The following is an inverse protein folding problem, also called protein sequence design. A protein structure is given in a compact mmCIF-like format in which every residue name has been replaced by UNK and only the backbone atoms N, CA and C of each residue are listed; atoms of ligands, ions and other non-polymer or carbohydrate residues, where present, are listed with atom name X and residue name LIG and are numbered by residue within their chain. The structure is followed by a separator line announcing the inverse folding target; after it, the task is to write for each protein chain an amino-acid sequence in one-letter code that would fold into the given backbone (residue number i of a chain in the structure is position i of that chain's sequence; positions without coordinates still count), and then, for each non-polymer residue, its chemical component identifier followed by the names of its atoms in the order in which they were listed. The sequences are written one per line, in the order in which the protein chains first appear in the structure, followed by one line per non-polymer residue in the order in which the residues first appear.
data_IF_235196778034
#
_entry.id   IF_235196778034
#
_cell.length_a   1.000
_cell.length_b   1.000
_cell.length_c   1.000
_cell.angle_alpha   90.00
_cell.angle_beta   90.00
_cell.angle_gamma   90.00
#
_symmetry.space_group_name_H-M   'P 1'
#
loop_
_entity.id
_entity.type
_entity.pdbx_description
1 polymer ?
#
# COMPACT_ATOMS: atom_id res chain seq x y z
N UNK A 1 -42.99 -31.34 45.85
CA UNK A 1 -42.68 -32.73 45.24
C UNK A 1 -43.03 -32.36 43.47
N UNK A 2 -42.56 -33.03 42.63
CA UNK A 2 -43.16 -32.89 41.25
C UNK A 2 -43.67 -31.67 40.73
N UNK A 3 -43.35 -31.43 39.27
CA UNK A 3 -43.60 -32.26 38.00
C UNK A 3 -42.91 -31.70 36.69
N UNK A 4 -41.93 -31.90 36.62
CA UNK A 4 -41.59 -32.31 35.03
C UNK A 4 -41.84 -31.84 33.82
N UNK A 5 -41.32 -31.86 32.73
CA UNK A 5 -41.08 -31.75 31.07
C UNK A 5 -41.87 -30.80 30.62
N UNK A 6 -41.52 -29.99 29.14
CA UNK A 6 -41.48 -30.14 28.07
C UNK A 6 -40.03 -29.56 27.24
N UNK A 7 -39.70 -30.58 27.03
CA UNK A 7 -39.19 -31.32 25.61
C UNK A 7 -39.95 -30.30 24.65
N UNK A 8 -38.00 -29.62 23.14
CA UNK A 8 -38.81 -29.92 21.93
C UNK A 8 -37.02 -29.68 21.57
N UNK A 9 -37.00 -30.65 20.30
CA UNK A 9 -35.61 -30.23 19.75
C UNK A 9 -35.68 -29.60 18.02
N UNK A 10 -34.27 -29.03 18.31
CA UNK A 10 -34.13 -28.78 16.73
C UNK A 10 -32.33 -28.76 16.64
N UNK A 11 -32.65 -30.20 16.19
CA UNK A 11 -31.46 -30.76 15.22
C UNK A 11 -31.74 -29.68 13.88
N UNK A 12 -30.65 -29.44 13.10
CA UNK A 12 -29.65 -29.17 12.16
C UNK A 12 -28.44 -28.48 12.05
N UNK A 13 -27.58 -28.73 12.37
CA UNK A 13 -26.09 -28.34 11.59
C UNK A 13 -25.88 -27.95 10.41
N UNK A 14 -26.41 -26.61 9.80
CA UNK A 14 -26.58 -26.76 8.65
C UNK A 14 -25.19 -26.12 8.43
N UNK A 15 -23.88 -26.46 7.99
CA UNK A 15 -22.65 -26.21 7.06
C UNK A 15 -23.19 -25.07 6.20
N UNK A 16 -22.80 -24.03 6.21
CA UNK A 16 -23.08 -22.89 5.34
C UNK A 16 -21.57 -23.07 4.21
N UNK A 17 -21.94 -23.49 3.28
CA UNK A 17 -21.16 -23.77 2.05
C UNK A 17 -20.44 -22.64 1.27
N UNK A 18 -19.30 -21.90 1.18
CA UNK A 18 -18.45 -21.24 0.28
C UNK A 18 -19.31 -21.14 -0.75
N UNK A 19 -19.66 -19.34 -0.66
CA UNK A 19 -19.98 -18.64 -1.87
C UNK A 19 -18.80 -17.75 -2.26
N UNK A 20 -18.09 -17.83 -3.53
CA UNK A 20 -17.17 -17.15 -4.12
C UNK A 20 -17.04 -15.91 -4.28
N UNK A 21 -17.29 -14.41 -3.82
CA UNK A 21 -17.12 -13.21 -3.65
C UNK A 21 -16.17 -12.69 -5.00
N UNK A 22 -16.92 -11.84 -6.01
CA UNK A 22 -16.38 -11.16 -7.25
C UNK A 22 -15.11 -10.12 -6.89
N UNK A 23 -14.20 -10.63 -6.16
CA UNK A 23 -13.08 -9.70 -5.34
C UNK A 23 -12.06 -10.31 -5.93
N UNK A 24 -11.84 -11.01 -6.99
CA UNK A 24 -10.71 -11.92 -7.63
C UNK A 24 -10.39 -11.68 -8.71
N UNK A 25 -10.51 -10.04 -9.66
CA UNK A 25 -10.44 -9.44 -10.95
C UNK A 25 -9.55 -8.52 -10.80
N UNK A 26 -9.04 -7.84 -9.65
CA UNK A 26 -8.77 -6.44 -9.68
C UNK A 26 -6.94 -6.85 -8.79
N UNK A 27 -6.54 -8.07 -9.00
CA UNK A 27 -5.56 -8.34 -8.21
C UNK A 27 -3.99 -8.66 -8.79
N UNK A 28 -4.19 -8.30 -10.00
CA UNK A 28 -3.35 -9.01 -11.18
C UNK A 28 -2.40 -8.04 -11.29
N UNK A 29 -2.31 -6.88 -11.14
CA UNK A 29 -0.97 -5.94 -11.83
C UNK A 29 -0.66 -4.85 -10.29
N UNK A 30 -0.83 -5.57 -9.55
CA UNK A 30 0.29 -4.70 -8.38
C UNK A 30 1.33 -5.86 -8.42
N UNK A 31 2.45 -5.63 -9.42
CA UNK A 31 3.33 -6.36 -9.41
C UNK A 31 4.09 -6.51 -8.04
N UNK A 32 4.39 -7.69 -7.53
CA UNK A 32 5.46 -7.95 -6.47
C UNK A 32 6.63 -7.12 -7.03
N UNK A 33 6.61 -5.81 -6.38
CA UNK A 33 7.62 -5.36 -6.33
C UNK A 33 8.56 -5.25 -4.94
N UNK A 34 9.10 -5.57 -4.80
CA UNK A 34 9.91 -5.70 -3.20
C UNK A 34 9.82 -4.04 -2.66
N UNK A 35 9.29 -3.60 -1.71
CA UNK A 35 9.40 -2.49 -1.72
C UNK A 35 11.03 -1.91 -1.08
N UNK A 36 11.66 -2.40 -1.18
CA UNK A 36 13.08 -1.90 -1.24
C UNK A 36 14.12 -2.56 -2.54
N UNK A 37 13.26 -3.81 -3.28
CA UNK A 37 13.91 -3.15 -4.71
C UNK A 37 13.13 -3.12 -5.79
N UNK A 38 13.24 -1.79 -5.55
CA UNK A 38 12.63 -1.11 -6.96
C UNK A 38 13.15 -2.06 -8.09
N UNK A 39 13.21 -3.12 -8.73
CA UNK A 39 13.72 -3.47 -10.08
C UNK A 39 12.85 -2.82 -11.11
N UNK A 40 12.70 -1.45 -11.26
CA UNK A 40 12.14 -0.92 -12.17
C UNK A 40 13.42 -0.36 -13.11
N UNK A 41 13.83 -0.13 -14.01
CA UNK A 41 15.09 0.62 -14.74
C UNK A 41 14.54 1.92 -15.41
N UNK A 42 15.25 2.34 -13.67
CA UNK A 42 15.22 4.09 -13.32
C UNK A 42 16.53 4.77 -14.29
N UNK A 43 15.25 5.56 -14.76
CA UNK A 43 16.70 6.39 -15.96
C UNK A 43 17.52 7.09 -14.43
N UNK A 44 18.83 7.45 -15.48
CA UNK A 44 20.08 8.15 -14.37
C UNK A 44 19.01 9.40 -13.97
N UNK A 45 18.43 10.60 -14.60
CA UNK A 45 17.55 10.99 -13.75
C UNK A 45 16.78 11.08 -12.44
N UNK A 46 16.21 9.88 -12.83
CA UNK A 46 15.09 9.19 -11.25
C UNK A 46 15.95 8.94 -10.44
N UNK A 47 17.10 8.19 -10.87
CA UNK A 47 18.27 7.68 -9.90
C UNK A 47 18.95 8.92 -8.94
N UNK A 48 19.71 10.00 -9.71
CA UNK A 48 19.95 11.45 -8.73
C UNK A 48 18.63 11.68 -8.08
N UNK A 49 17.65 12.17 -8.58
CA UNK A 49 16.46 12.70 -7.57
C UNK A 49 16.32 11.67 -6.27
N UNK A 50 16.47 9.90 -6.59
CA UNK A 50 16.31 9.43 -5.44
C UNK A 50 17.57 9.78 -4.28
N UNK A 51 18.90 9.81 -5.38
CA UNK A 51 20.16 10.15 -4.03
C UNK A 51 19.58 11.56 -3.52
N UNK A 52 18.92 12.39 -4.09
CA UNK A 52 18.85 13.83 -3.90
C UNK A 52 17.91 13.81 -2.33
N UNK A 53 17.24 12.99 -2.60
CA UNK A 53 15.99 12.65 -1.61
C UNK A 53 16.22 12.13 -0.80
N UNK A 54 16.81 11.24 -0.57
CA UNK A 54 18.01 10.60 0.73
C UNK A 54 18.90 11.62 1.51
N UNK A 55 19.23 12.21 0.79
CA UNK A 55 20.30 13.32 1.38
C UNK A 55 19.38 14.16 2.06
N UNK A 56 18.22 14.86 1.55
CA UNK A 56 17.56 15.42 2.06
C UNK A 56 16.61 14.60 3.42
N UNK A 57 16.24 13.67 3.12
CA UNK A 57 15.97 13.07 4.67
C UNK A 57 16.86 12.75 5.57
N UNK A 58 18.19 12.35 5.45
CA UNK A 58 19.40 12.48 6.32
C UNK A 58 19.37 13.80 6.63
N UNK A 59 19.28 15.20 6.35
CA UNK A 59 19.40 16.40 6.89
C UNK A 59 18.01 17.18 7.85
N UNK A 60 17.21 16.65 7.22
CA UNK A 60 16.22 16.93 7.58
C UNK A 60 15.67 16.27 8.92
N UNK A 61 16.37 15.08 9.09
CA UNK A 61 16.00 14.55 10.13
C UNK A 61 14.48 14.09 10.26
N UNK A 62 14.11 13.98 9.01
CA UNK A 62 12.00 13.35 8.58
C UNK A 62 12.49 12.17 8.05
N UNK A 63 11.82 11.37 8.42
CA UNK A 63 11.28 9.42 7.92
C UNK A 63 10.65 10.20 6.19
N UNK A 64 10.09 10.81 6.18
CA UNK A 64 8.59 11.34 5.40
C UNK A 64 8.57 12.99 4.91
N UNK A 65 9.51 13.41 3.93
CA UNK A 65 9.46 14.60 3.41
C UNK A 65 8.24 15.13 2.86
N UNK A 66 7.74 16.15 3.14
CA UNK A 66 6.53 16.91 2.84
C UNK A 66 6.69 17.35 1.73
N UNK A 67 5.06 17.46 0.73
CA UNK A 67 5.16 18.07 -0.71
C UNK A 67 6.24 19.06 -1.03
N UNK A 68 6.13 20.22 -0.13
CA UNK A 68 6.69 21.82 -0.80
C UNK A 68 8.25 20.56 -0.31
N UNK A 69 8.76 19.97 0.33
CA UNK A 69 10.34 19.77 0.55
C UNK A 69 10.71 18.86 -0.61
N UNK A 70 9.44 18.22 -1.27
CA UNK A 70 10.04 17.31 -2.45
C UNK A 70 10.41 18.17 -3.61
N UNK A 71 9.48 19.42 -3.60
CA UNK A 71 9.72 20.79 -4.73
C UNK A 71 11.10 21.07 -4.61
N UNK A 72 11.33 21.38 -3.51
CA UNK A 72 13.00 21.90 -2.91
C UNK A 72 13.84 21.27 -3.55
N UNK A 73 13.42 19.92 -3.45
CA UNK A 73 14.79 18.96 -3.71
C UNK A 73 14.19 18.86 -5.29
N UNK A 74 13.62 18.87 -6.16
CA UNK A 74 13.64 19.26 -7.27
C UNK A 74 14.60 20.24 -7.77
N UNK A 75 13.54 21.30 -7.45
CA UNK A 75 14.30 22.68 -7.44
C UNK A 75 15.93 22.84 -7.60
N UNK A 76 16.54 22.06 -6.52
CA UNK A 76 18.09 21.74 -6.48
C UNK A 76 18.75 21.40 -7.39
N UNK A 77 18.09 19.96 -7.80
CA UNK A 77 18.69 19.24 -9.04
C UNK A 77 18.52 19.97 -10.47
N UNK A 78 18.00 21.65 -10.24
CA UNK A 78 17.86 22.44 -11.62
C UNK A 78 16.01 21.60 -12.18
N UNK A 79 15.55 20.84 -11.87
CA UNK A 79 14.46 20.77 -12.71
C UNK A 79 13.77 21.73 -12.56
N UNK A 80 13.08 22.66 -13.64
CA UNK A 80 12.49 23.49 -13.62
C UNK A 80 10.94 23.21 -14.19
N UNK A 81 10.28 24.20 -13.78
CA UNK A 81 8.72 23.78 -14.73
C UNK A 81 9.03 24.68 -15.95
N UNK A 82 8.94 24.11 -17.33
CA UNK A 82 8.48 24.60 -18.32
C UNK A 82 6.93 24.86 -18.07
N UNK A 83 6.52 26.34 -18.34
CA UNK A 83 5.17 27.09 -18.60
C UNK A 83 5.48 26.87 -20.16
N UNK A 84 4.42 26.21 -20.79
CA UNK A 84 4.02 26.08 -22.15
C UNK A 84 2.51 27.00 -22.25
#
# INVERSE_FOLDING_TARGET
MSSTTLTSPRSLRRQNVAAPTRAARSQARRRMIDPTTCERDYLPEELEFMQALERYKRSSGRMFPTCSEVLEVLRSLGYQRVTS
#
